data_IF_866053330345
#
_entry.id   IF_866053330345
#
_cell.length_a   1.000
_cell.length_b   1.000
_cell.length_c   1.000
_cell.angle_alpha   90.00
_cell.angle_beta   90.00
_cell.angle_gamma   90.00
#
_symmetry.space_group_name_H-M   'P 1'
#
loop_
_entity.id
_entity.type
_entity.pdbx_description
1 polymer ?
#
# COMPACT_ATOMS: atom_id res chain seq x y z
N UNK A 1 -9.68 -14.46 1.22
CA UNK A 1 -8.83 -13.61 2.40
C UNK A 1 -9.41 -13.81 3.70
N UNK A 2 -8.55 -14.15 4.50
CA UNK A 2 -8.56 -14.56 5.69
C UNK A 2 -9.00 -13.62 6.48
N UNK A 3 -10.37 -13.50 6.87
CA UNK A 3 -10.60 -12.31 7.99
C UNK A 3 -9.88 -11.71 9.48
N UNK A 4 -9.02 -11.31 9.72
CA UNK A 4 -8.04 -11.23 10.87
C UNK A 4 -8.65 -10.29 12.04
N UNK A 5 -8.83 -10.70 13.23
CA UNK A 5 -9.31 -9.66 14.14
C UNK A 5 -8.54 -9.12 14.60
N UNK A 6 -9.26 -7.38 14.52
CA UNK A 6 -7.87 -6.49 14.60
C UNK A 6 -7.36 -6.74 16.06
N UNK A 7 -7.39 -7.48 17.29
CA UNK A 7 -6.45 -7.22 18.52
C UNK A 7 -5.42 -8.30 18.02
N UNK A 8 -5.44 -8.72 17.07
CA UNK A 8 -4.01 -9.51 16.55
C UNK A 8 -3.24 -9.06 15.76
N UNK A 9 -2.67 -7.97 16.64
CA UNK A 9 -1.76 -6.41 15.74
C UNK A 9 -0.53 -7.39 14.57
N UNK A 10 -0.33 -8.58 15.01
CA UNK A 10 0.71 -9.50 14.40
C UNK A 10 0.68 -9.72 13.25
N UNK A 11 -0.70 -10.52 13.32
CA UNK A 11 -1.14 -11.46 12.40
C UNK A 11 -1.93 -10.57 11.31
N UNK A 12 -2.49 -9.38 11.57
CA UNK A 12 -3.08 -8.59 10.86
C UNK A 12 -1.89 -7.53 9.97
N UNK A 13 -0.94 -7.52 10.63
CA UNK A 13 0.14 -7.26 10.34
C UNK A 13 1.20 -7.97 9.32
N UNK A 14 0.90 -9.03 9.56
CA UNK A 14 1.84 -10.06 8.50
C UNK A 14 0.93 -10.28 7.17
N UNK A 15 -0.13 -10.34 7.11
CA UNK A 15 -1.17 -10.25 6.16
C UNK A 15 -1.12 -9.64 5.71
N UNK A 16 -1.01 -8.36 5.61
CA UNK A 16 -0.94 -6.48 4.78
C UNK A 16 0.17 -6.99 4.68
N UNK A 17 1.32 -7.23 5.40
CA UNK A 17 2.85 -6.92 4.84
C UNK A 17 3.39 -8.07 3.64
N UNK A 18 2.89 -9.21 4.08
CA UNK A 18 2.94 -10.68 3.19
C UNK A 18 1.64 -10.24 1.47
N UNK A 19 0.23 -9.53 1.76
CA UNK A 19 0.12 -8.82 0.30
C UNK A 19 0.51 -7.79 -0.26
N UNK A 20 1.52 -6.76 0.22
CA UNK A 20 1.73 -5.87 -0.11
C UNK A 20 3.52 -5.91 -0.64
N UNK A 21 3.93 -6.96 -0.31
CA UNK A 21 5.54 -7.23 -0.20
C UNK A 21 5.37 -7.63 -1.92
N UNK A 22 4.77 -8.31 -2.76
CA UNK A 22 4.67 -8.41 -3.93
C UNK A 22 4.84 -7.50 -5.23
N UNK A 23 3.58 -6.42 -4.67
CA UNK A 23 3.51 -4.98 -5.42
C UNK A 23 4.59 -4.30 -5.16
N UNK A 24 5.04 -3.80 -3.73
CA UNK A 24 5.25 -3.02 -2.97
C UNK A 24 7.25 -3.26 -3.28
N UNK A 25 7.37 -4.04 -3.94
CA UNK A 25 9.07 -4.25 -4.37
C UNK A 25 9.91 -3.81 -5.13
N UNK A 26 10.73 -2.88 -4.67
CA UNK A 26 11.33 -1.64 -5.23
C UNK A 26 12.07 -2.79 -6.36
N UNK A 27 12.42 -2.34 -7.99
CA UNK A 27 12.89 -2.81 -8.79
C UNK A 27 14.65 -2.94 -8.08
N UNK A 28 15.43 -3.86 -8.82
CA UNK A 28 16.32 -4.99 -8.68
C UNK A 28 17.62 -3.25 -8.42
N UNK A 29 17.96 -3.61 -7.58
CA UNK A 29 19.13 -2.72 -7.26
C UNK A 29 18.78 -1.11 -6.86
N UNK A 30 17.67 -1.32 -6.71
CA UNK A 30 16.63 0.39 -6.18
C UNK A 30 16.43 0.18 -4.54
N UNK A 31 16.21 0.91 -4.12
CA UNK A 31 15.67 0.79 -2.30
C UNK A 31 14.74 1.94 -2.07
N UNK A 32 13.51 1.52 -1.32
CA UNK A 32 12.53 2.25 -1.00
C UNK A 32 13.55 3.37 0.25
N UNK A 33 13.35 4.56 0.03
CA UNK A 33 14.19 5.42 0.93
C UNK A 33 13.21 6.56 1.88
N UNK A 34 12.25 6.44 0.61
CA UNK A 34 10.77 7.99 1.07
C UNK A 34 9.33 6.84 0.81
N UNK A 35 8.42 7.45 1.11
CA UNK A 35 6.91 7.27 1.00
C UNK A 35 6.08 8.33 1.05
N UNK A 36 5.07 8.49 0.37
CA UNK A 36 4.91 9.88 0.10
C UNK A 36 3.11 9.14 0.23
N UNK A 37 2.14 9.55 1.00
CA UNK A 37 0.87 9.48 1.20
C UNK A 37 -0.02 10.61 0.68
N UNK A 38 -1.16 9.95 -0.63
CA UNK A 38 -1.71 11.05 -1.27
C UNK A 38 -3.27 10.36 -0.77
N UNK A 39 -4.35 11.50 -0.05
CA UNK A 39 -5.37 11.60 0.31
C UNK A 39 -6.12 12.37 -0.37
N UNK A 40 -7.59 11.36 -0.33
CA UNK A 40 -8.59 12.11 -1.15
C UNK A 40 -9.03 13.28 -0.31
N UNK A 41 -9.81 13.84 -0.52
CA UNK A 41 -10.97 15.03 0.23
C UNK A 41 -11.80 14.20 1.40
N UNK A 42 -11.96 13.07 1.25
CA UNK A 42 -12.73 12.47 1.76
C UNK A 42 -11.96 11.66 3.03
N UNK A 43 -10.15 11.75 3.17
CA UNK A 43 -9.21 11.20 4.37
C UNK A 43 -9.24 9.68 3.79
N UNK A 44 -9.50 9.51 2.54
CA UNK A 44 -9.16 7.79 1.97
C UNK A 44 -7.96 7.96 1.56
N UNK A 45 -7.27 6.87 1.84
CA UNK A 45 -5.81 6.39 0.92
C UNK A 45 -6.03 7.01 -0.48
N UNK A 46 -5.60 7.40 -1.63
CA UNK A 46 -5.83 7.55 -2.69
C UNK A 46 -4.30 6.54 -3.31
N UNK A 47 -3.64 7.15 -3.12
CA UNK A 47 -2.10 6.51 -3.75
C UNK A 47 -0.89 6.72 -2.82
N UNK A 48 0.28 5.53 -2.56
CA UNK A 48 1.22 5.37 -1.91
C UNK A 48 2.16 5.30 -3.23
N UNK A 49 2.86 6.75 -3.37
CA UNK A 49 4.24 6.80 -3.98
C UNK A 49 5.61 6.49 -3.35
N UNK A 50 6.11 5.78 -3.94
CA UNK A 50 7.78 4.72 -3.06
C UNK A 50 9.01 5.59 -3.92
N UNK A 51 9.71 6.21 -3.16
CA UNK A 51 10.71 6.49 -3.41
C UNK A 51 12.53 6.11 -3.79
N UNK A 52 13.17 6.35 -4.46
CA UNK A 52 14.64 6.29 -3.93
C UNK A 52 15.34 7.15 -4.05
N UNK A 53 15.65 7.92 -2.83
CA UNK A 53 16.06 9.40 -2.58
C UNK A 53 14.87 10.14 -3.39
N UNK A 54 15.37 10.96 -4.48
CA UNK A 54 14.54 11.75 -5.28
C UNK A 54 13.88 11.56 -6.32
N UNK A 55 13.91 9.64 -6.97
CA UNK A 55 13.67 8.95 -7.97
C UNK A 55 12.47 8.53 -7.80
N UNK A 56 10.74 8.72 -7.98
CA UNK A 56 9.89 7.73 -7.92
C UNK A 56 9.88 6.61 -8.67
N UNK A 57 10.11 5.53 -7.53
CA UNK A 57 10.15 3.94 -8.32
C UNK A 57 8.92 3.48 -8.80
N UNK A 58 7.94 3.73 -8.09
CA UNK A 58 6.21 3.39 -8.56
C UNK A 58 5.40 4.11 -7.40
N UNK A 59 4.17 4.19 -8.03
CA UNK A 59 3.16 4.59 -7.14
C UNK A 59 1.91 3.11 -7.17
N UNK A 60 1.40 3.02 -5.89
CA UNK A 60 -0.05 2.22 -5.45
C UNK A 60 -0.91 2.71 -5.67
N UNK A 61 -2.37 2.71 -6.55
CA UNK A 61 -3.04 3.56 -6.16
C UNK A 61 -4.54 2.57 -6.05
N UNK A 62 -5.39 3.17 -4.74
CA UNK A 62 -6.46 2.33 -3.49
C UNK A 62 -7.08 2.82 -4.64
N UNK A 63 -8.07 1.84 -5.09
CA UNK A 63 -9.65 1.92 -5.08
C UNK A 63 -10.44 1.27 -3.84
N UNK A 64 -11.44 1.88 -3.44
CA UNK A 64 -12.17 1.71 -2.87
C UNK A 64 -13.98 1.07 -2.82
N UNK A 65 -14.33 0.24 -2.36
CA UNK A 65 -15.55 0.44 -2.55
C UNK A 65 -16.68 1.54 -1.89
N UNK A 66 -18.15 1.29 -1.71
CA UNK A 66 -18.84 2.45 -1.42
C UNK A 66 -19.14 2.42 -0.10
N UNK A 67 -18.88 0.83 0.46
CA UNK A 67 -18.77 0.32 2.10
C UNK A 67 -17.32 0.55 2.89
N UNK A 68 -16.89 1.40 1.97
CA UNK A 68 -15.33 1.65 2.34
C UNK A 68 -14.32 0.35 2.83
N UNK A 69 -14.49 -0.63 2.04
CA UNK A 69 -14.05 -1.48 1.84
C UNK A 69 -12.68 -1.38 0.76
N UNK A 70 -11.18 -1.97 0.96
CA UNK A 70 -10.49 -1.52 -0.33
C UNK A 70 -10.67 -2.62 -0.70
N UNK A 71 -10.96 -2.39 -2.60
CA UNK A 71 -10.84 -3.29 -3.50
C UNK A 71 -9.75 -3.75 -3.99
N UNK A 72 -9.31 -2.44 -4.74
CA UNK A 72 -8.20 -3.18 -5.30
C UNK A 72 -6.82 -2.27 -5.09
N UNK A 73 -5.72 -2.99 -5.35
CA UNK A 73 -4.17 -2.00 -4.94
C UNK A 73 -3.84 -2.04 -6.51
N UNK A 74 -3.28 -1.38 -7.03
CA UNK A 74 -2.63 -1.73 -8.57
C UNK A 74 -1.52 -0.74 -8.51
N UNK A 75 -0.29 -1.26 -9.58
CA UNK A 75 0.98 -0.56 -9.22
C UNK A 75 1.18 -0.01 -10.81
N UNK A 76 1.69 1.55 -10.54
CA UNK A 76 2.02 1.72 -12.07
C UNK A 76 3.08 2.50 -11.77
#
# INVERSE_FOLDING_TARGET
>A
MSEVAYNRYDEAYRAIHSALMDIACPPPGRRITKLAFVWSVHGALEALRAYDDGDLLFTLVFSWGADATLREVART
#
